data_IF_302290099016
#
_entry.id   IF_302290099016
#
_cell.length_a   1.000
_cell.length_b   1.000
_cell.length_c   1.000
_cell.angle_alpha   90.00
_cell.angle_beta   90.00
_cell.angle_gamma   90.00
#
_symmetry.space_group_name_H-M   'P 1'
#
loop_
_entity.id
_entity.type
_entity.pdbx_description
1 polymer ?
#
# COMPACT_ATOMS: atom_id res chain seq x y z
N UNK A 1 -46.75 22.58 20.05
CA UNK A 1 -46.14 21.21 19.65
C UNK A 1 -44.77 21.05 19.43
N UNK A 2 -43.98 20.98 20.07
CA UNK A 2 -42.59 20.58 19.19
C UNK A 2 -42.17 19.88 18.11
N UNK A 3 -41.81 20.30 16.55
CA UNK A 3 -41.92 19.99 16.05
C UNK A 3 -40.91 18.56 15.17
N UNK A 4 -40.13 18.51 16.22
CA UNK A 4 -39.35 17.33 16.37
C UNK A 4 -39.83 15.90 16.63
N UNK A 5 -40.90 16.31 17.60
CA UNK A 5 -41.70 14.87 18.04
C UNK A 5 -42.26 14.40 17.04
N UNK A 6 -42.63 14.86 16.03
CA UNK A 6 -43.63 14.08 14.97
C UNK A 6 -42.59 13.21 13.50
N UNK A 7 -41.06 14.03 13.77
CA UNK A 7 -40.36 13.39 13.17
C UNK A 7 -39.87 11.82 13.91
N UNK A 8 -39.90 11.33 15.10
CA UNK A 8 -39.62 10.44 15.68
C UNK A 8 -40.56 9.54 15.55
N UNK A 9 -41.99 10.28 15.38
CA UNK A 9 -42.95 9.20 15.75
C UNK A 9 -43.17 8.30 13.71
N UNK A 10 -42.45 9.11 13.16
CA UNK A 10 -42.81 8.42 11.67
C UNK A 10 -41.34 7.57 11.32
N UNK A 11 -40.26 7.36 12.43
CA UNK A 11 -39.05 7.25 12.21
C UNK A 11 -39.17 5.38 12.01
N UNK A 12 -40.51 5.03 12.38
CA UNK A 12 -40.19 3.52 12.46
C UNK A 12 -40.57 2.87 11.40
N UNK A 13 -39.72 2.30 10.45
CA UNK A 13 -39.91 1.46 9.30
C UNK A 13 -40.33 0.37 10.09
N UNK A 14 -41.60 -0.11 9.33
CA UNK A 14 -42.32 -1.61 10.30
C UNK A 14 -40.40 -2.96 9.65
N UNK A 15 -40.50 -3.51 10.99
CA UNK A 15 -39.24 -4.94 11.03
C UNK A 15 -39.28 -5.20 10.19
N UNK A 16 -39.91 -5.44 9.58
CA UNK A 16 -39.87 -6.03 8.03
C UNK A 16 -38.97 -5.89 7.09
N UNK A 17 -39.70 -4.12 7.00
CA UNK A 17 -38.24 -3.45 5.86
C UNK A 17 -36.98 -3.31 6.62
N UNK A 18 -36.64 -3.57 7.61
CA UNK A 18 -35.28 -2.87 8.37
C UNK A 18 -34.56 -4.62 8.26
N UNK A 19 -34.80 -5.80 8.09
CA UNK A 19 -34.55 -6.99 7.97
C UNK A 19 -34.45 -6.69 6.07
N UNK A 20 -34.94 -6.71 5.46
CA UNK A 20 -34.66 -6.26 3.85
C UNK A 20 -33.33 -5.87 3.92
N UNK A 21 -33.37 -4.87 4.53
CA UNK A 21 -32.54 -3.62 3.89
C UNK A 21 -30.72 -4.20 5.14
N UNK A 22 -30.67 -5.06 5.71
CA UNK A 22 -29.76 -5.70 6.60
C UNK A 22 -29.75 -6.69 5.97
N UNK A 23 -30.45 -7.67 5.37
CA UNK A 23 -30.25 -8.54 4.53
C UNK A 23 -29.51 -8.37 2.82
N UNK A 24 -29.64 -7.05 2.55
CA UNK A 24 -28.93 -6.75 1.28
C UNK A 24 -27.43 -6.05 1.50
N UNK A 25 -27.53 -5.23 2.77
CA UNK A 25 -26.30 -4.98 2.99
C UNK A 25 -25.13 -5.59 3.51
N UNK A 26 -25.83 -6.94 4.02
CA UNK A 26 -24.88 -8.02 4.41
C UNK A 26 -24.19 -8.74 3.18
N UNK A 27 -25.13 -8.98 2.02
CA UNK A 27 -25.02 -9.40 0.61
C UNK A 27 -23.87 -8.85 0.03
N UNK A 28 -24.48 -7.41 -0.38
CA UNK A 28 -23.45 -6.22 -0.88
C UNK A 28 -22.15 -6.29 -0.35
N UNK A 29 -21.68 -6.39 0.77
CA UNK A 29 -20.45 -6.29 1.94
C UNK A 29 -19.75 -7.74 1.07
N UNK A 30 -20.42 -9.17 1.43
CA UNK A 30 -19.79 -10.36 0.77
C UNK A 30 -19.38 -10.17 -0.71
N UNK A 31 -20.62 -9.83 -1.03
CA UNK A 31 -19.95 -9.71 -2.93
C UNK A 31 -18.82 -8.88 -3.05
N UNK A 32 -19.08 -7.97 -2.64
CA UNK A 32 -17.58 -7.09 -2.71
C UNK A 32 -16.12 -7.75 -2.08
N UNK A 33 -16.51 -8.18 -0.97
CA UNK A 33 -15.37 -9.24 -0.64
C UNK A 33 -15.16 -10.56 -1.21
N UNK A 34 -16.16 -11.12 -2.20
CA UNK A 34 -15.80 -12.08 -2.89
C UNK A 34 -15.41 -11.76 -4.50
N UNK A 35 -15.44 -10.87 -5.02
CA UNK A 35 -15.17 -10.11 -6.07
C UNK A 35 -13.82 -9.89 -5.76
N UNK A 36 -13.07 -9.28 -4.78
CA UNK A 36 -11.89 -8.64 -4.39
C UNK A 36 -11.11 -10.01 -4.22
N UNK A 37 -11.69 -11.08 -3.58
CA UNK A 37 -11.04 -12.57 -3.36
C UNK A 37 -10.82 -13.49 -4.93
N UNK A 38 -11.53 -12.90 -5.96
CA UNK A 38 -11.64 -13.82 -6.77
C UNK A 38 -10.33 -12.87 -7.69
N UNK A 39 -10.21 -11.61 -7.77
CA UNK A 39 -9.62 -10.84 -8.66
C UNK A 39 -7.85 -11.57 -8.20
N UNK A 40 -7.43 -11.28 -6.67
CA UNK A 40 -6.42 -11.74 -6.33
C UNK A 40 -6.24 -13.58 -6.87
N UNK A 41 -7.22 -14.18 -6.60
CA UNK A 41 -7.37 -16.05 -6.69
C UNK A 41 -6.43 -15.69 -7.70
N UNK A 42 -7.23 -15.16 -8.78
CA UNK A 42 -7.23 -15.16 -10.65
C UNK A 42 -5.63 -14.76 -10.94
N UNK A 43 -5.11 -13.36 -10.54
CA UNK A 43 -3.46 -13.07 -10.15
C UNK A 43 -2.68 -14.26 -10.28
N UNK A 44 -2.95 -14.97 -8.53
CA UNK A 44 -2.41 -15.69 -7.80
C UNK A 44 -2.35 -17.01 -8.71
N UNK A 45 -3.50 -17.74 -9.15
CA UNK A 45 -2.85 -18.86 -10.12
C UNK A 45 -2.99 -18.41 -11.44
N UNK A 46 -2.71 -17.72 -12.00
CA UNK A 46 -1.76 -17.23 -13.03
C UNK A 46 -0.18 -17.29 -12.55
N UNK A 47 -0.03 -16.92 -11.89
CA UNK A 47 1.27 -17.05 -11.52
C UNK A 47 1.80 -18.17 -10.80
N UNK A 48 0.56 -19.02 -10.05
CA UNK A 48 1.22 -20.83 -9.54
C UNK A 48 1.31 -21.62 -11.45
N UNK A 49 0.36 -20.81 -12.62
CA UNK A 49 0.60 -21.71 -13.31
C UNK A 49 1.85 -21.79 -14.87
N UNK A 50 2.28 -20.22 -14.36
CA UNK A 50 3.86 -19.92 -14.86
C UNK A 50 5.16 -20.19 -14.01
N UNK A 51 4.79 -20.06 -12.47
CA UNK A 51 5.93 -20.39 -11.87
C UNK A 51 6.24 -21.91 -11.23
N UNK A 52 5.13 -22.89 -12.31
CA UNK A 52 5.90 -24.41 -11.39
C UNK A 52 7.34 -24.52 -12.00
N UNK A 53 8.42 -23.57 -11.67
CA UNK A 53 9.62 -24.04 -11.40
C UNK A 53 9.89 -23.25 -9.93
N UNK A 54 9.35 -23.35 -8.85
CA UNK A 54 10.11 -23.79 -7.36
C UNK A 54 9.13 -23.42 -6.26
N UNK A 55 9.02 -25.16 -5.64
CA UNK A 55 8.78 -25.27 -4.80
C UNK A 55 9.35 -24.20 -3.73
N UNK A 56 8.49 -23.57 -3.07
CA UNK A 56 8.89 -23.65 -1.16
C UNK A 56 7.26 -23.23 -0.39
N UNK A 57 6.71 -24.29 0.14
CA UNK A 57 5.50 -24.47 1.04
C UNK A 57 6.55 -23.85 2.79
N UNK A 58 5.85 -22.62 3.09
CA UNK A 58 5.74 -22.78 4.59
C UNK A 58 4.20 -22.18 4.85
N UNK A 59 2.88 -22.97 5.39
CA UNK A 59 2.22 -22.50 6.14
C UNK A 59 2.52 -23.37 7.54
N UNK A 60 3.07 -22.04 8.42
CA UNK A 60 2.89 -22.36 9.98
C UNK A 60 2.69 -20.59 10.45
N UNK A 61 2.10 -20.68 10.88
CA UNK A 61 1.79 -19.83 13.00
C UNK A 61 1.41 -20.64 13.37
N UNK A 62 2.24 -21.22 14.80
CA UNK A 62 2.07 -20.60 16.01
C UNK A 62 3.12 -19.82 17.02
N UNK A 63 2.30 -18.74 17.35
CA UNK A 63 2.80 -17.96 18.58
C UNK A 63 4.15 -17.69 18.76
N UNK A 64 5.08 -16.76 19.25
CA UNK A 64 6.32 -16.65 19.67
C UNK A 64 6.34 -15.16 19.98
N UNK A 65 5.46 -14.52 20.75
CA UNK A 65 5.65 -13.15 21.55
C UNK A 65 6.95 -13.02 21.56
N UNK A 66 7.59 -11.71 21.10
CA UNK A 66 8.74 -10.82 21.35
C UNK A 66 9.91 -11.17 20.71
N UNK A 67 10.88 -9.90 19.99
CA UNK A 67 11.62 -9.37 20.05
C UNK A 67 12.27 -7.90 20.82
N UNK A 68 12.70 -7.69 21.86
CA UNK A 68 12.73 -6.39 22.58
C UNK A 68 13.44 -5.57 21.36
N UNK A 69 13.15 -4.71 21.16
CA UNK A 69 14.13 -3.56 20.85
C UNK A 69 15.28 -3.01 21.60
N UNK A 70 16.70 -3.86 20.54
CA UNK A 70 18.04 -2.84 20.55
C UNK A 70 17.83 -1.76 20.06
N UNK A 71 18.57 -1.10 21.49
CA UNK A 71 18.42 0.12 21.29
C UNK A 71 19.84 0.57 19.78
N UNK A 72 19.01 1.92 19.10
CA UNK A 72 18.74 2.26 18.13
C UNK A 72 20.17 2.69 17.92
N UNK A 73 20.44 2.66 16.36
CA UNK A 73 21.42 3.47 15.36
C UNK A 73 21.50 5.10 15.09
N UNK A 74 22.22 5.77 15.10
CA UNK A 74 22.13 6.36 13.58
C UNK A 74 23.18 5.70 12.56
N UNK A 75 22.98 4.29 12.30
CA UNK A 75 23.42 3.90 11.20
C UNK A 75 22.82 4.57 9.64
N UNK A 76 23.36 5.25 9.41
CA UNK A 76 23.33 5.88 7.69
C UNK A 76 23.04 4.61 7.08
N UNK A 77 21.62 4.70 6.72
CA UNK A 77 21.51 3.56 5.51
C UNK A 77 21.49 4.48 4.50
N UNK A 78 22.48 4.10 3.74
CA UNK A 78 23.19 4.59 2.56
C UNK A 78 22.04 4.03 1.21
N UNK A 79 21.31 4.61 0.84
CA UNK A 79 20.33 3.79 -0.18
C UNK A 79 21.55 3.20 -1.62
N UNK A 80 21.63 1.56 -1.43
CA UNK A 80 21.59 1.09 -2.23
C UNK A 80 21.57 0.58 -3.43
N UNK A 81 20.75 1.78 -3.89
CA UNK A 81 20.02 1.78 -5.58
C UNK A 81 20.58 1.45 -6.58
N UNK A 82 20.37 0.92 -7.27
CA UNK A 82 21.34 1.07 -8.75
C UNK A 82 21.18 2.20 -9.53
N UNK A 83 21.78 3.40 -9.32
CA UNK A 83 21.61 4.55 -10.38
C UNK A 83 22.22 4.26 -11.16
N UNK A 84 21.67 4.75 -12.60
CA UNK A 84 22.29 4.70 -13.83
C UNK A 84 22.84 6.09 -13.75
N UNK A 85 23.77 6.53 -14.63
CA UNK A 85 24.26 8.05 -14.55
C UNK A 85 24.65 8.14 -16.12
N UNK A 86 24.07 8.84 -16.63
CA UNK A 86 24.86 9.33 -18.79
C UNK A 86 25.33 10.33 -18.46
N UNK A 87 26.97 10.83 -18.92
CA UNK A 87 27.30 11.82 -19.09
C UNK A 87 27.40 12.78 -17.89
N UNK A 88 26.94 11.95 -16.84
CA UNK A 88 27.59 13.00 -15.34
C UNK A 88 27.94 12.24 -14.32
N UNK A 89 28.84 12.90 -13.94
CA UNK A 89 29.71 12.11 -12.65
C UNK A 89 29.03 11.92 -11.71
N UNK A 90 29.72 11.08 -10.47
CA UNK A 90 29.10 10.30 -9.03
C UNK A 90 29.08 12.06 -8.20
N UNK A 91 29.86 13.03 -8.47
CA UNK A 91 29.79 14.05 -7.47
C UNK A 91 28.99 15.11 -7.75
N UNK A 92 28.56 15.08 -9.07
CA UNK A 92 27.26 15.99 -9.97
C UNK A 92 26.08 15.48 -9.93
N UNK A 93 25.98 13.97 -9.84
CA UNK A 93 25.00 13.10 -9.07
C UNK A 93 24.58 13.63 -8.14
N UNK A 94 25.25 13.54 -6.81
CA UNK A 94 25.28 13.66 -5.39
C UNK A 94 24.56 14.85 -5.09
N UNK A 95 25.69 16.14 -5.71
CA UNK A 95 24.65 17.14 -5.82
C UNK A 95 23.56 17.28 -6.34
N UNK A 96 23.03 17.39 -7.69
CA UNK A 96 21.62 16.94 -7.92
C UNK A 96 20.51 16.54 -6.76
N UNK A 97 21.17 15.20 -6.35
CA UNK A 97 20.04 14.61 -5.28
C UNK A 97 20.30 15.30 -3.92
N UNK A 98 21.13 15.82 -3.81
CA UNK A 98 21.03 17.10 -2.38
C UNK A 98 19.91 18.34 -2.68
N UNK A 99 20.04 18.58 -3.97
CA UNK A 99 19.29 20.23 -4.20
C UNK A 99 17.87 19.14 -4.52
N UNK A 100 17.77 18.12 -4.56
CA UNK A 100 16.21 17.31 -5.21
C UNK A 100 15.62 17.00 -3.94
N UNK A 101 16.28 16.92 -2.98
CA UNK A 101 15.67 16.37 -1.46
C UNK A 101 15.35 17.71 -0.71
N UNK A 102 16.25 18.63 -0.97
CA UNK A 102 16.10 20.14 -0.28
C UNK A 102 14.98 20.43 -0.71
N UNK A 103 14.42 20.69 -2.03
CA UNK A 103 13.78 21.20 -2.89
C UNK A 103 12.09 20.63 -2.34
N UNK A 104 12.39 19.29 -2.45
CA UNK A 104 11.01 18.46 -2.12
C UNK A 104 10.36 17.82 -0.83
N UNK A 105 11.58 18.49 -0.08
CA UNK A 105 11.31 18.24 1.31
C UNK A 105 11.47 16.55 1.81
N UNK A 106 11.99 15.52 0.78
CA UNK A 106 12.09 14.25 1.05
C UNK A 106 12.94 13.89 1.14
N UNK A 107 13.44 12.95 2.31
CA UNK A 107 15.17 13.00 2.76
C UNK A 107 15.78 12.15 2.04
N UNK A 108 17.11 11.94 1.37
CA UNK A 108 17.76 11.42 1.22
C UNK A 108 17.21 9.65 0.90
N UNK A 109 17.25 8.92 2.59
CA UNK A 109 17.08 7.54 2.66
C UNK A 109 15.78 7.51 1.44
N UNK A 110 14.57 8.34 1.48
CA UNK A 110 13.47 7.92 0.89
C UNK A 110 13.47 8.31 -0.26
N UNK A 111 14.36 8.81 -0.60
CA UNK A 111 14.34 9.79 -2.60
C UNK A 111 14.98 8.74 -3.19
N UNK A 112 14.44 8.25 -4.36
CA UNK A 112 14.84 7.98 -4.56
C UNK A 112 14.68 7.99 -6.65
N UNK A 113 16.38 7.95 -7.13
CA UNK A 113 16.62 8.33 -8.37
C UNK A 113 16.82 7.24 -9.90
N UNK A 114 16.11 7.31 -10.44
CA UNK A 114 16.55 6.09 -11.96
C UNK A 114 17.46 6.38 -12.83
N UNK A 115 17.63 7.61 -12.99
CA UNK A 115 18.07 7.69 -13.52
C UNK A 115 18.94 9.20 -13.80
N UNK A 116 20.09 9.89 -13.71
CA UNK A 116 20.23 11.35 -14.72
C UNK A 116 21.19 10.97 -15.52
N UNK A 117 20.57 11.63 -16.79
CA UNK A 117 21.28 12.29 -17.77
C UNK A 117 21.67 13.77 -18.26
N UNK A 118 23.01 14.15 -18.66
CA UNK A 118 23.06 15.04 -19.21
C UNK A 118 22.28 15.11 -20.86
N UNK A 119 21.84 16.29 -20.28
CA UNK A 119 21.22 17.14 -21.90
C UNK A 119 21.85 18.03 -22.58
N UNK A 120 22.64 17.85 -23.77
CA UNK A 120 23.16 18.72 -24.68
C UNK A 120 22.03 19.57 -25.59
N UNK A 121 22.05 20.77 -25.26
CA UNK A 121 21.01 21.71 -25.74
C UNK A 121 21.71 22.02 -27.25
N UNK A 122 21.05 21.87 -28.27
CA UNK A 122 21.20 22.00 -29.90
C UNK A 122 21.39 23.03 -29.68
#
# INVERSE_FOLDING_TARGET
MNPYILMLKEGVLPLSEAFMDAGIVILVVFGVLILMSLLISLSGKILQNVGAEKKVEKAESPAASAPAPVQAAPEEEFSSGSLRLKGCDEKTAAMIMAIVSDNTGIPLSELVFKSITLIENK
#
